data_IF_250394711878
#
_entry.id   IF_250394711878
#
_cell.length_a   1.000
_cell.length_b   1.000
_cell.length_c   1.000
_cell.angle_alpha   90.00
_cell.angle_beta   90.00
_cell.angle_gamma   90.00
#
_symmetry.space_group_name_H-M   'P 1'
#
loop_
_entity.id
_entity.type
_entity.pdbx_description
1 polymer ?
#
# COMPACT_ATOMS: atom_id res chain seq x y z
N UNK A 1 -25.05 -24.46 -44.24
CA UNK A 1 -24.38 -25.10 -43.46
C UNK A 1 -23.05 -24.25 -43.01
N UNK A 2 -22.63 -25.00 -41.76
CA UNK A 2 -21.19 -24.13 -41.84
C UNK A 2 -20.03 -23.74 -42.55
N UNK A 3 -19.11 -22.90 -42.67
CA UNK A 3 -18.21 -22.48 -43.13
C UNK A 3 -16.73 -23.20 -42.55
N UNK A 4 -15.83 -23.24 -43.17
CA UNK A 4 -14.40 -24.33 -43.48
C UNK A 4 -13.73 -23.21 -42.39
N UNK A 5 -12.97 -23.80 -41.09
CA UNK A 5 -11.58 -23.60 -41.33
C UNK A 5 -11.04 -22.88 -40.47
N UNK A 6 -11.59 -22.08 -39.44
CA UNK A 6 -10.83 -21.61 -37.91
C UNK A 6 -10.47 -22.89 -37.11
N UNK A 7 -9.07 -22.97 -36.99
CA UNK A 7 -8.58 -23.55 -36.20
C UNK A 7 -7.49 -21.85 -34.93
N UNK A 8 -8.16 -21.93 -34.04
CA UNK A 8 -7.72 -20.94 -33.02
C UNK A 8 -6.25 -21.77 -32.72
N UNK A 9 -5.01 -21.01 -33.15
CA UNK A 9 -3.98 -20.87 -32.46
C UNK A 9 -3.75 -21.05 -30.86
N UNK A 10 -4.30 -21.76 -29.81
CA UNK A 10 -4.45 -22.62 -28.19
C UNK A 10 -2.96 -21.95 -28.29
N UNK A 11 -2.14 -20.89 -28.35
CA UNK A 11 -1.21 -20.71 -27.42
C UNK A 11 -1.90 -20.22 -25.37
N UNK A 12 -2.24 -21.59 -25.44
CA UNK A 12 -2.57 -21.86 -24.21
C UNK A 12 -1.19 -21.96 -23.23
N UNK A 13 -0.09 -21.68 -23.43
CA UNK A 13 1.22 -21.72 -22.74
C UNK A 13 1.82 -20.36 -22.40
N UNK A 14 0.91 -19.60 -23.33
CA UNK A 14 1.73 -17.85 -22.87
C UNK A 14 0.68 -17.17 -21.97
N UNK A 15 -0.74 -18.20 -21.15
CA UNK A 15 -1.24 -17.35 -20.39
C UNK A 15 -1.43 -16.98 -19.18
N UNK A 16 0.33 -17.43 -18.82
CA UNK A 16 0.77 -17.48 -17.13
C UNK A 16 2.61 -16.60 -16.88
N UNK A 17 2.91 -16.36 -17.66
CA UNK A 17 3.94 -15.80 -17.53
C UNK A 17 3.90 -14.69 -16.39
N UNK A 18 3.45 -14.56 -15.33
CA UNK A 18 3.41 -13.75 -13.53
C UNK A 18 4.95 -13.58 -13.31
N UNK A 19 4.95 -12.39 -14.71
CA UNK A 19 6.42 -11.75 -14.06
C UNK A 19 5.67 -10.87 -12.69
N UNK A 20 7.36 -10.81 -11.90
CA UNK A 20 7.23 -10.26 -10.76
C UNK A 20 8.61 -8.95 -10.58
N UNK A 21 8.19 -8.14 -10.19
CA UNK A 21 8.84 -7.03 -10.24
C UNK A 21 9.54 -6.82 -8.96
N UNK A 22 10.34 -5.67 -8.10
CA UNK A 22 10.71 -5.71 -7.48
C UNK A 22 11.90 -4.67 -7.58
N UNK A 23 11.07 -3.05 -7.25
CA UNK A 23 12.23 -1.97 -7.26
C UNK A 23 12.50 -1.57 -6.24
N UNK A 24 13.62 -1.17 -5.35
CA UNK A 24 14.39 -0.47 -4.85
C UNK A 24 15.04 1.13 -5.75
N UNK A 25 14.20 2.11 -4.50
CA UNK A 25 14.26 3.47 -4.88
C UNK A 25 15.00 3.68 -3.29
N UNK A 26 15.59 4.71 -3.27
CA UNK A 26 16.04 5.58 -2.46
C UNK A 26 16.07 7.29 -2.69
N UNK A 27 15.00 8.04 -1.68
CA UNK A 27 14.62 9.03 -2.21
C UNK A 27 15.74 10.31 -1.12
N UNK A 28 16.01 11.58 -1.55
CA UNK A 28 16.06 12.63 0.01
C UNK A 28 15.15 12.20 0.53
N UNK A 29 15.41 12.54 2.00
CA UNK A 29 14.58 13.11 2.97
C UNK A 29 13.23 13.99 2.81
N UNK A 30 12.24 14.16 2.82
CA UNK A 30 11.22 15.13 2.80
C UNK A 30 10.65 15.13 1.78
N UNK A 31 10.90 14.53 0.67
CA UNK A 31 10.56 14.38 -0.64
C UNK A 31 8.81 13.53 -0.57
N UNK A 32 7.92 13.54 -1.53
CA UNK A 32 6.93 13.06 -1.71
C UNK A 32 7.00 11.50 -2.30
N UNK A 33 5.73 11.00 -2.34
CA UNK A 33 5.98 9.41 -2.85
C UNK A 33 4.40 9.32 -2.96
N UNK A 34 4.46 8.69 -4.36
CA UNK A 34 3.09 8.81 -4.65
C UNK A 34 3.07 7.37 -5.17
N UNK A 35 2.30 6.10 -5.31
CA UNK A 35 1.91 4.95 -6.05
C UNK A 35 0.74 4.95 -6.20
N UNK A 36 0.07 4.44 -7.08
CA UNK A 36 -0.93 3.80 -7.45
C UNK A 36 -0.79 2.73 -8.32
N UNK A 37 -1.54 1.20 -7.73
CA UNK A 37 -1.21 0.30 -7.74
C UNK A 37 -2.47 -0.71 -7.73
N UNK A 38 -2.91 -1.95 -9.11
CA UNK A 38 -3.76 -2.36 -9.33
C UNK A 38 -3.20 -3.52 -8.46
N UNK A 39 -2.33 -4.47 -8.33
CA UNK A 39 -1.22 -5.27 -7.56
C UNK A 39 -0.03 -4.89 -7.47
N UNK A 40 0.22 -4.25 -6.28
CA UNK A 40 1.59 -4.21 -5.70
C UNK A 40 1.41 -3.77 -3.60
N UNK A 41 2.57 -4.51 -3.42
CA UNK A 41 3.29 -4.10 -2.05
C UNK A 41 4.00 -3.34 -1.76
N UNK A 42 4.19 -1.85 -0.70
CA UNK A 42 5.06 -1.13 -0.60
C UNK A 42 5.43 -1.20 0.47
N UNK A 43 7.06 -1.15 0.51
CA UNK A 43 7.62 -0.92 2.11
C UNK A 43 8.11 0.62 1.73
N UNK A 44 7.81 1.37 2.93
CA UNK A 44 8.47 2.19 3.00
C UNK A 44 9.56 3.06 4.37
N UNK A 45 10.29 3.30 4.22
CA UNK A 45 11.02 3.90 5.72
C UNK A 45 11.35 5.30 5.68
N UNK A 46 11.10 6.17 6.48
CA UNK A 46 11.90 6.82 7.00
C UNK A 46 11.12 8.60 7.19
N UNK A 47 11.16 9.88 6.76
CA UNK A 47 10.83 10.78 6.95
C UNK A 47 10.37 11.42 5.40
N UNK A 48 9.23 11.71 5.13
CA UNK A 48 8.24 12.11 3.58
C UNK A 48 7.80 13.61 3.87
N UNK A 49 7.63 14.70 2.77
CA UNK A 49 6.87 15.95 3.53
C UNK A 49 5.33 15.05 2.76
N UNK A 50 5.24 13.89 2.46
CA UNK A 50 3.98 13.81 1.48
C UNK A 50 4.35 11.99 1.18
N UNK A 51 2.85 11.51 1.29
CA UNK A 51 2.71 9.87 1.39
C UNK A 51 1.16 9.58 0.26
N UNK A 52 0.94 9.24 -0.34
CA UNK A 52 -0.01 9.30 -1.40
C UNK A 52 0.25 7.49 -1.76
N UNK A 53 -0.62 6.53 -1.23
CA UNK A 53 -0.90 5.18 -1.49
C UNK A 53 -2.16 4.61 -1.85
N UNK A 54 -2.53 4.42 -3.26
CA UNK A 54 -3.54 3.67 -3.65
C UNK A 54 -3.76 3.10 -3.91
N UNK A 55 -3.58 1.25 -3.10
CA UNK A 55 -3.16 -0.37 -3.72
C UNK A 55 -4.46 -0.55 -3.60
N UNK A 56 -4.77 -1.10 -4.81
CA UNK A 56 -6.26 -2.06 -5.07
C UNK A 56 -5.92 -3.54 -4.35
N UNK A 57 -4.68 -4.23 -4.84
CA UNK A 57 -4.26 -5.12 -3.98
C UNK A 57 -2.78 -5.46 -3.71
N UNK A 58 -2.45 -5.70 -2.37
CA UNK A 58 -1.17 -5.63 -2.04
C UNK A 58 -1.93 -4.58 -0.62
N UNK A 59 -0.21 -5.04 0.15
CA UNK A 59 0.23 -4.29 1.22
C UNK A 59 0.61 -2.99 1.57
N UNK A 60 0.79 -2.33 2.56
CA UNK A 60 1.40 -0.89 2.80
C UNK A 60 1.74 -1.55 4.20
N UNK A 61 3.39 -1.33 4.13
CA UNK A 61 3.96 -1.38 5.50
C UNK A 61 5.16 0.11 5.37
N UNK A 62 4.76 1.11 6.64
CA UNK A 62 5.33 2.09 6.89
C UNK A 62 6.36 1.98 8.15
N UNK A 63 7.40 1.62 7.88
CA UNK A 63 8.66 1.57 9.12
C UNK A 63 9.08 2.94 9.30
N UNK A 64 9.46 3.21 10.81
CA UNK A 64 9.93 4.42 11.15
C UNK A 64 9.63 5.56 10.63
N UNK A 65 8.24 5.70 10.23
CA UNK A 65 7.28 6.80 9.28
C UNK A 65 6.91 8.02 9.99
N UNK A 66 7.97 9.48 9.27
CA UNK A 66 7.07 10.52 9.80
C UNK A 66 7.22 11.13 8.88
N UNK A 67 5.27 11.92 8.73
CA UNK A 67 5.49 12.47 7.70
C UNK A 67 3.79 13.09 7.46
N UNK A 68 3.02 13.37 6.01
CA UNK A 68 2.12 13.90 6.28
C UNK A 68 1.90 12.95 5.09
N UNK A 69 -0.16 12.07 4.97
CA UNK A 69 0.13 11.31 3.86
C UNK A 69 -1.83 10.89 3.62
N UNK A 70 -1.80 9.72 2.82
CA UNK A 70 -3.15 9.13 2.59
C UNK A 70 -2.55 7.67 2.37
N UNK A 71 -2.58 6.73 2.77
CA UNK A 71 -2.87 5.44 2.12
C UNK A 71 -4.20 4.48 2.54
N UNK A 72 -4.82 4.71 1.14
CA UNK A 72 -5.72 3.67 0.78
C UNK A 72 -5.31 2.30 0.13
N UNK A 73 -6.17 1.62 1.11
CA UNK A 73 -6.23 -0.15 0.56
C UNK A 73 -7.45 -0.99 0.24
N UNK A 74 -7.96 -1.35 -0.97
CA UNK A 74 -9.40 -1.97 -1.17
C UNK A 74 -8.94 -3.57 -0.95
N UNK A 75 -7.59 -4.03 -0.97
CA UNK A 75 -7.50 -5.39 -0.30
C UNK A 75 -6.08 -5.37 0.00
N UNK A 76 -5.88 -5.49 1.44
CA UNK A 76 -4.81 -5.76 1.82
C UNK A 76 -4.34 -4.59 2.98
N UNK A 77 -3.67 -5.42 4.06
CA UNK A 77 -3.08 -4.85 5.53
C UNK A 77 -2.36 -3.55 5.65
N UNK A 78 -2.47 -2.48 6.38
CA UNK A 78 -2.01 -1.15 6.14
C UNK A 78 -1.39 -1.57 7.80
N UNK A 79 -0.08 -1.60 7.63
CA UNK A 79 1.09 -1.80 8.85
C UNK A 79 1.73 -0.34 9.21
N UNK A 80 2.39 0.43 10.18
CA UNK A 80 2.31 1.61 10.16
C UNK A 80 3.58 1.60 11.57
N UNK A 81 4.57 1.64 11.28
CA UNK A 81 5.09 2.52 13.01
C UNK A 81 5.48 3.90 12.70
N UNK A 82 5.43 4.79 14.18
CA UNK A 82 5.27 6.28 13.96
C UNK A 82 5.51 6.92 15.28
N UNK A 83 5.97 7.72 15.50
CA UNK A 83 6.45 9.11 16.61
C UNK A 83 5.52 9.72 16.87
N UNK A 84 5.83 10.82 15.45
CA UNK A 84 5.25 11.92 15.98
C UNK A 84 3.79 12.18 14.64
N UNK A 85 3.23 11.18 14.41
CA UNK A 85 2.07 11.58 13.33
C UNK A 85 0.65 11.14 14.12
N UNK A 86 -0.04 11.62 13.99
CA UNK A 86 -1.67 11.39 14.09
C UNK A 86 -2.39 10.87 13.14
N UNK A 87 -2.80 9.37 13.94
CA UNK A 87 -3.34 8.69 12.90
C UNK A 87 -5.02 8.91 12.77
N UNK A 88 -5.41 8.98 11.65
CA UNK A 88 -6.83 8.95 11.25
C UNK A 88 -6.85 7.63 10.87
N UNK A 89 -8.00 6.44 10.94
CA UNK A 89 -7.83 5.02 10.67
C UNK A 89 -9.29 4.34 10.68
N UNK A 90 -9.61 4.47 8.86
CA UNK A 90 -10.77 3.21 9.24
C UNK A 90 -10.24 1.94 8.29
N UNK A 91 -11.39 0.55 8.74
CA UNK A 91 -11.22 -0.44 8.08
C UNK A 91 -12.80 -0.96 8.17
N UNK A 92 -13.41 -1.25 7.08
CA UNK A 92 -14.41 -1.68 7.04
C UNK A 92 -14.87 -3.39 7.06
N UNK A 93 -14.03 -4.25 6.75
CA UNK A 93 -13.91 -5.54 7.02
C UNK A 93 -12.74 -6.17 7.77
N UNK A 94 -11.77 -5.50 7.98
CA UNK A 94 -10.79 -6.12 8.78
C UNK A 94 -10.69 -4.80 10.42
N UNK A 95 -9.63 -5.70 10.98
CA UNK A 95 -9.54 -5.07 12.25
C UNK A 95 -8.75 -4.09 12.85
N UNK A 96 -8.83 -3.34 13.70
CA UNK A 96 -8.30 -1.78 13.84
C UNK A 96 -7.37 -2.27 14.94
N UNK A 97 -6.00 -1.64 15.24
CA UNK A 97 -5.07 -1.69 15.97
C UNK A 97 -4.46 -0.40 15.79
N UNK A 98 -4.74 0.70 16.61
CA UNK A 98 -3.75 1.85 16.63
C UNK A 98 -3.53 2.93 18.15
N UNK A 99 -2.38 2.20 18.34
CA UNK A 99 -1.31 3.36 19.57
C UNK A 99 -1.83 4.79 19.39
N UNK A 100 -1.99 4.99 20.72
CA UNK A 100 -2.16 6.68 20.32
C UNK A 100 -0.71 7.41 20.92
N UNK A 101 -0.59 8.17 20.09
CA UNK A 101 0.65 9.21 19.81
C UNK A 101 0.72 10.54 21.09
N UNK A 102 1.46 10.44 22.05
CA UNK A 102 1.27 11.92 22.94
C UNK A 102 1.75 12.89 22.37
N UNK A 103 1.99 12.65 20.96
CA UNK A 103 2.84 14.48 20.06
C UNK A 103 2.59 13.96 18.45
N UNK A 104 1.42 15.22 18.36
CA UNK A 104 1.06 15.30 17.06
C UNK A 104 1.51 16.46 16.37
N UNK A 105 2.90 16.38 15.36
CA UNK A 105 3.32 16.57 14.66
C UNK A 105 2.72 17.01 12.96
N UNK A 106 2.73 15.71 12.52
CA UNK A 106 1.58 15.28 11.46
C UNK A 106 0.20 14.67 11.16
N UNK A 107 0.15 14.48 10.28
CA UNK A 107 -1.22 13.50 10.08
C UNK A 107 -0.87 12.51 8.95
N UNK A 108 -1.64 11.44 9.52
CA UNK A 108 -1.56 10.43 8.28
C UNK A 108 -2.83 9.79 8.24
N UNK A 109 -3.69 9.65 6.89
CA UNK A 109 -4.63 8.61 7.00
C UNK A 109 -5.03 7.79 6.80
N UNK A 110 -5.62 6.77 7.26
CA UNK A 110 -5.61 4.94 6.54
C UNK A 110 -6.93 4.53 6.14
N UNK A 111 -6.97 4.23 5.56
CA UNK A 111 -8.35 3.48 5.03
C UNK A 111 -8.07 2.33 4.27
N UNK A 112 -9.00 0.80 4.86
CA UNK A 112 -9.00 -0.33 4.33
C UNK A 112 -10.28 -0.55 3.88
N UNK A 113 -10.46 -1.29 2.60
CA UNK A 113 -12.12 -2.29 2.82
C UNK A 113 -11.82 -4.13 3.51
N UNK A 114 -10.85 -4.20 2.87
CA UNK A 114 -10.60 -6.03 3.39
C UNK A 114 -9.05 -6.00 3.95
N UNK A 115 -8.88 -5.28 4.66
CA UNK A 115 -7.10 -5.58 5.48
C UNK A 115 -7.35 -4.92 6.89
N UNK A 116 -6.73 -5.62 7.56
CA UNK A 116 -6.30 -5.25 9.03
C UNK A 116 -5.70 -3.84 9.09
N UNK A 117 -5.87 -2.97 9.98
CA UNK A 117 -4.80 -1.50 10.19
C UNK A 117 -3.86 -2.21 11.20
N UNK A 118 -2.87 -1.99 11.70
CA UNK A 118 -2.11 -1.96 12.79
C UNK A 118 -0.42 -0.66 12.83
N UNK A 119 -1.19 0.25 14.05
CA UNK A 119 -0.43 1.00 14.02
C UNK A 119 0.55 0.81 15.27
N UNK A 120 1.67 1.00 15.80
CA UNK A 120 2.81 1.08 16.85
C UNK A 120 3.39 2.10 16.74
N UNK A 121 4.09 2.42 17.78
CA UNK A 121 5.04 3.69 18.22
C UNK A 121 6.84 2.91 17.64
N UNK A 122 7.20 3.66 17.07
CA UNK A 122 9.14 3.17 16.90
C UNK A 122 9.67 3.55 18.77
N UNK A 123 10.63 3.12 18.27
CA UNK A 123 11.57 2.87 19.80
C UNK A 123 12.08 4.64 20.03
#
# INVERSE_FOLDING_TARGET
GRSVGFKAFDDKLAAHKVLSVVLHIELPANKELWVNSSLASVEAQGAYSYVNLNLSGGRANLLDFTGNGVVNTLRGAIDVETRTTKIEASSRNGSLHVATSPVSLYKLTLKSVDGSISVTQSE
#
